data_IF_416698298514
#
_entry.id   IF_416698298514
#
_cell.length_a   1.000
_cell.length_b   1.000
_cell.length_c   1.000
_cell.angle_alpha   90.00
_cell.angle_beta   90.00
_cell.angle_gamma   90.00
#
_symmetry.space_group_name_H-M   'P 1'
#
loop_
_entity.id
_entity.type
_entity.pdbx_description
1 polymer ?
#
# COMPACT_ATOMS: atom_id res chain seq x y z
N UNK A 1 -17.30 -17.48 -7.47
CA UNK A 1 -16.54 -16.29 -6.64
C UNK A 1 -15.29 -16.75 -6.01
N UNK A 2 -14.28 -16.10 -6.31
CA UNK A 2 -12.68 -16.62 -6.46
C UNK A 2 -12.31 -15.63 -5.03
N UNK A 3 -11.95 -16.26 -3.88
CA UNK A 3 -10.84 -15.76 -2.89
C UNK A 3 -9.85 -15.54 -2.74
N UNK A 4 -9.15 -14.22 -2.37
CA UNK A 4 -7.82 -14.42 -2.16
C UNK A 4 -7.30 -14.15 -0.91
N UNK A 5 -6.64 -14.88 -0.70
CA UNK A 5 -5.84 -15.59 0.25
C UNK A 5 -4.81 -14.18 0.88
N UNK A 6 -4.86 -12.70 1.69
CA UNK A 6 -4.33 -12.12 1.59
C UNK A 6 -2.93 -12.27 2.74
N UNK A 7 -2.93 -13.13 3.86
CA UNK A 7 -1.60 -13.70 3.97
C UNK A 7 -0.70 -14.64 3.09
N UNK A 8 -1.45 -15.44 2.39
CA UNK A 8 -0.31 -15.91 1.37
C UNK A 8 0.29 -15.19 0.58
N UNK A 9 -0.94 -13.86 -0.14
CA UNK A 9 -0.14 -13.14 -1.18
C UNK A 9 0.73 -12.41 -0.73
N UNK A 10 0.94 -12.13 0.58
CA UNK A 10 1.42 -10.87 1.27
C UNK A 10 3.03 -11.92 1.46
N UNK A 11 3.04 -12.71 1.54
CA UNK A 11 4.18 -13.63 1.73
C UNK A 11 4.92 -14.07 0.77
N UNK A 12 4.07 -14.31 -0.41
CA UNK A 12 4.66 -13.94 -1.85
C UNK A 12 5.42 -12.37 -2.40
N UNK A 13 4.31 -11.67 -2.28
CA UNK A 13 4.90 -9.98 -2.63
C UNK A 13 6.01 -9.99 -1.75
N UNK A 14 6.40 -10.32 -0.59
CA UNK A 14 7.42 -9.72 0.65
C UNK A 14 8.71 -10.39 0.00
N UNK A 15 8.76 -11.66 -0.67
CA UNK A 15 9.78 -12.65 -1.52
C UNK A 15 9.74 -11.45 -2.63
N UNK A 16 9.41 -11.03 -3.19
CA UNK A 16 9.41 -10.51 -4.72
C UNK A 16 9.97 -9.53 -4.42
N UNK A 17 9.59 -8.43 -3.31
CA UNK A 17 10.01 -7.29 -3.16
C UNK A 17 11.43 -7.30 -2.80
N UNK A 18 11.85 -8.48 -1.86
CA UNK A 18 13.11 -8.51 -1.29
C UNK A 18 14.14 -8.95 -2.45
N UNK A 19 13.68 -9.24 -3.78
CA UNK A 19 14.49 -9.32 -5.24
C UNK A 19 14.58 -8.11 -5.87
N UNK A 20 13.44 -7.56 -5.99
CA UNK A 20 13.38 -6.68 -6.58
C UNK A 20 14.06 -4.72 -6.61
N UNK A 21 14.62 -4.17 -7.11
CA UNK A 21 15.96 -3.13 -7.17
C UNK A 21 15.14 -2.01 -6.82
N UNK A 22 13.59 -1.90 -6.41
CA UNK A 22 13.34 -1.03 -6.05
C UNK A 22 12.78 -1.22 -4.65
N UNK A 23 13.09 -2.85 -4.13
CA UNK A 23 12.74 -3.46 -2.83
C UNK A 23 11.20 -3.14 -2.24
N UNK A 24 10.20 -3.02 -3.72
CA UNK A 24 8.66 -3.39 -3.42
C UNK A 24 8.22 -4.03 -4.49
N UNK A 25 6.94 -4.66 -4.07
CA UNK A 25 5.78 -5.25 -5.09
C UNK A 25 4.66 -4.82 -4.89
N UNK A 26 4.15 -5.24 -6.00
CA UNK A 26 2.29 -5.14 -5.92
C UNK A 26 1.74 -5.81 -6.89
N UNK A 27 0.65 -6.25 -6.29
CA UNK A 27 -0.57 -6.97 -6.60
C UNK A 27 -1.83 -6.53 -6.56
N UNK A 28 -2.58 -6.42 -7.93
CA UNK A 28 -3.69 -6.07 -7.30
C UNK A 28 -5.16 -7.27 -7.16
N UNK A 29 -5.55 -6.77 -6.16
CA UNK A 29 -6.16 -8.04 -5.67
C UNK A 29 -7.65 -8.40 -5.78
N UNK A 30 -8.31 -6.68 -6.37
CA UNK A 30 -9.80 -6.51 -7.08
C UNK A 30 -9.38 -4.99 -7.75
N UNK A 31 -10.11 -4.95 -9.11
CA UNK A 31 -9.94 -3.95 -9.57
C UNK A 31 -10.25 -4.34 -10.82
N UNK A 32 -10.18 -3.24 -12.18
CA UNK A 32 -9.50 -3.15 -13.33
C UNK A 32 -10.65 -2.26 -13.85
N UNK A 33 -10.10 -1.87 -15.39
CA UNK A 33 -10.54 -0.57 -15.93
C UNK A 33 -12.38 -0.09 -15.85
N UNK A 34 -13.66 -1.62 -15.43
CA UNK A 34 -14.83 -1.22 -15.51
C UNK A 34 -15.33 -1.70 -13.93
N UNK A 35 -13.88 -1.18 -13.12
CA UNK A 35 -14.21 -1.07 -11.79
C UNK A 35 -13.94 0.47 -11.17
N UNK A 36 -14.79 0.39 -10.20
CA UNK A 36 -14.61 2.14 -9.33
C UNK A 36 -13.81 1.59 -8.17
N UNK A 37 -14.34 0.28 -7.78
CA UNK A 37 -13.78 0.16 -6.56
C UNK A 37 -12.08 -0.76 -6.89
N UNK A 38 -11.01 -0.41 -6.12
CA UNK A 38 -9.72 -0.55 -6.61
C UNK A 38 -9.21 -1.05 -5.38
N UNK A 39 -8.20 -2.67 -4.86
CA UNK A 39 -7.68 -3.02 -3.86
C UNK A 39 -6.35 -3.61 -4.31
N UNK A 40 -5.44 -2.94 -4.33
CA UNK A 40 -4.09 -3.23 -4.37
C UNK A 40 -2.93 -3.63 -3.20
N UNK A 41 -2.22 -4.50 -2.96
CA UNK A 41 -1.60 -5.63 -2.17
C UNK A 41 0.01 -4.62 -2.58
N UNK A 42 0.23 -3.85 -1.28
CA UNK A 42 1.68 -3.49 -1.86
C UNK A 42 2.80 -4.41 -0.63
N UNK A 43 4.03 -4.85 -0.94
CA UNK A 43 4.77 -5.00 -0.02
C UNK A 43 6.11 -4.17 -0.18
N UNK A 44 6.73 -3.66 1.46
CA UNK A 44 8.16 -2.66 1.03
C UNK A 44 8.81 -3.49 1.70
N UNK A 45 10.30 -3.33 1.33
CA UNK A 45 11.57 -4.01 2.18
C UNK A 45 11.30 -2.58 3.21
N UNK A 46 12.10 -3.10 4.16
CA UNK A 46 12.58 -2.09 5.45
C UNK A 46 13.20 -1.05 3.99
N UNK A 47 12.81 0.50 4.43
CA UNK A 47 13.75 1.83 4.13
C UNK A 47 13.03 1.85 2.41
N UNK A 48 12.49 0.92 2.04
CA UNK A 48 11.76 1.14 0.45
C UNK A 48 10.87 2.34 1.00
N UNK A 49 10.40 3.26 -0.72
CA UNK A 49 9.75 4.28 -0.48
C UNK A 49 9.06 3.87 -1.70
N UNK A 50 7.10 4.58 -1.48
CA UNK A 50 6.19 5.26 -2.56
C UNK A 50 6.65 6.55 -2.83
N UNK A 51 7.28 7.11 -4.47
CA UNK A 51 6.89 8.09 -4.18
C UNK A 51 5.73 9.50 -4.05
N UNK A 52 6.23 10.46 -4.20
CA UNK A 52 4.61 11.03 -4.28
C UNK A 52 4.18 11.30 -5.54
N UNK A 53 2.89 10.84 -4.75
CA UNK A 53 1.79 11.08 -5.93
C UNK A 53 0.39 11.56 -5.59
N UNK A 54 -0.51 11.49 -6.44
CA UNK A 54 -1.89 11.91 -6.04
C UNK A 54 -2.53 10.73 -6.26
N UNK A 55 -4.01 10.71 -5.47
CA UNK A 55 -5.09 9.72 -5.90
C UNK A 55 -5.83 10.42 -6.37
N UNK A 56 -6.84 9.42 -7.66
CA UNK A 56 -7.76 10.14 -8.65
C UNK A 56 -8.90 10.22 -7.88
N UNK A 57 -9.19 9.93 -6.62
CA UNK A 57 -10.10 9.99 -5.79
C UNK A 57 -10.00 9.43 -4.43
N UNK A 58 -11.16 8.91 -3.68
CA UNK A 58 -10.64 8.05 -2.14
C UNK A 58 -10.25 7.05 -2.21
N UNK A 59 -9.22 7.26 -0.92
CA UNK A 59 -8.70 6.12 -0.82
C UNK A 59 -8.40 5.72 0.76
N UNK A 60 -7.58 4.66 0.69
CA UNK A 60 -7.52 4.80 2.32
C UNK A 60 -6.31 3.16 2.68
N UNK A 61 -5.41 3.30 3.33
CA UNK A 61 -4.77 2.91 3.71
C UNK A 61 -4.26 1.45 4.89
N UNK A 62 -4.24 0.60 4.51
CA UNK A 62 -4.45 -0.45 5.69
C UNK A 62 -3.10 -0.94 6.11
N UNK A 63 -2.66 -0.91 6.91
CA UNK A 63 -1.59 -1.62 7.45
C UNK A 63 -1.54 -3.26 7.41
N UNK A 64 -1.50 -4.59 6.98
CA UNK A 64 -1.66 -5.43 7.07
C UNK A 64 0.04 -6.07 8.26
N UNK A 65 0.91 -6.03 7.81
CA UNK A 65 2.14 -6.45 8.50
C UNK A 65 2.78 -4.76 8.41
N UNK A 66 3.68 -4.59 9.48
CA UNK A 66 4.67 -4.28 9.66
C UNK A 66 4.64 -2.07 10.21
N UNK A 67 5.17 -1.48 9.02
CA UNK A 67 5.24 0.13 10.05
C UNK A 67 5.44 1.09 8.79
N UNK A 68 5.00 1.62 8.41
CA UNK A 68 5.09 2.91 7.53
C UNK A 68 4.89 4.18 8.04
N UNK A 69 5.64 5.17 7.30
CA UNK A 69 4.93 6.66 7.56
C UNK A 69 4.69 7.06 6.43
N UNK A 70 3.41 7.88 6.29
CA UNK A 70 2.76 8.62 5.57
C UNK A 70 2.92 10.25 5.62
N UNK A 71 3.78 10.29 4.55
CA UNK A 71 4.09 11.91 4.42
C UNK A 71 3.11 12.53 3.08
N UNK A 72 3.03 13.68 3.75
CA UNK A 72 1.73 14.51 2.91
C UNK A 72 2.13 16.12 3.93
N UNK A 73 2.46 16.94 2.83
CA UNK A 73 1.96 18.30 2.99
C UNK A 73 3.44 19.04 4.44
N UNK A 74 4.57 18.14 4.74
CA UNK A 74 5.11 18.66 5.35
C UNK A 74 4.51 17.59 6.58
N UNK A 75 3.52 16.95 6.94
CA UNK A 75 3.52 16.50 8.21
C UNK A 75 3.33 14.66 7.84
N UNK A 76 3.74 14.02 9.24
CA UNK A 76 4.11 12.71 8.69
C UNK A 76 3.48 11.74 9.71
N UNK A 77 2.78 10.91 9.17
CA UNK A 77 1.58 9.84 10.29
C UNK A 77 2.32 8.66 10.37
N UNK A 78 2.39 8.24 11.31
CA UNK A 78 3.04 6.44 11.29
C UNK A 78 1.55 5.93 11.50
N UNK A 79 1.67 4.87 10.85
CA UNK A 79 0.70 3.42 10.68
C UNK A 79 1.27 2.32 10.95
N UNK A 80 0.75 1.78 11.71
CA UNK A 80 1.60 0.16 12.43
C UNK A 80 0.46 -0.99 12.24
N UNK A 81 0.85 -1.52 12.12
CA UNK A 81 -0.12 -3.36 11.70
C UNK A 81 -1.06 -3.25 12.55
N UNK A 82 -2.11 -3.24 11.79
CA UNK A 82 -3.97 -3.50 11.83
C UNK A 82 -4.49 -2.23 11.68
N UNK A 83 -3.62 -1.06 11.56
CA UNK A 83 -4.25 0.50 11.47
C UNK A 83 -4.55 1.21 10.58
N UNK A 84 -5.76 1.47 9.92
CA UNK A 84 -6.30 1.76 8.70
C UNK A 84 -6.34 2.98 8.92
N UNK A 85 -5.96 3.97 7.81
CA UNK A 85 -5.98 5.66 7.31
C UNK A 85 -6.76 5.91 6.40
N UNK A 86 -7.29 7.05 6.17
CA UNK A 86 -7.69 7.88 4.82
C UNK A 86 -6.47 8.24 4.57
N UNK A 87 -6.65 8.50 3.29
CA UNK A 87 -5.34 8.89 2.79
C UNK A 87 -5.56 10.49 1.87
N UNK A 88 -5.01 11.10 2.41
CA UNK A 88 -5.29 12.88 1.99
C UNK A 88 -5.63 12.91 0.42
N UNK A 89 -6.44 14.04 -0.05
CA UNK A 89 -6.26 13.96 -1.36
C UNK A 89 -4.85 15.03 -2.11
N UNK A 90 -4.22 15.44 -1.62
CA UNK A 90 -2.87 16.40 -1.70
C UNK A 90 -1.93 15.20 -1.83
N UNK A 91 -0.67 15.53 -2.65
CA UNK A 91 0.24 14.59 -2.90
C UNK A 91 0.62 14.19 -1.74
N UNK A 92 1.13 13.01 -1.74
CA UNK A 92 2.16 11.73 -0.65
C UNK A 92 3.03 10.36 -1.47
N UNK A 93 3.49 10.57 -0.19
CA UNK A 93 4.65 9.53 -0.15
C UNK A 93 4.35 8.24 0.96
N UNK A 94 5.28 7.54 0.80
CA UNK A 94 5.62 6.38 2.15
C UNK A 94 7.14 6.24 2.34
N UNK A 95 7.31 5.86 3.39
CA UNK A 95 8.27 4.85 3.94
C UNK A 95 8.20 4.16 4.62
N UNK A 96 8.76 3.03 4.52
CA UNK A 96 8.94 1.41 5.24
C UNK A 96 9.98 1.58 6.26
N UNK A 97 9.71 1.52 7.36
CA UNK A 97 10.08 1.42 8.56
C UNK A 97 10.95 0.10 9.02
N UNK A 98 10.24 -1.09 8.28
CA UNK A 98 9.99 -2.43 8.53
C UNK A 98 9.30 -2.71 7.36
N UNK A 99 9.67 -4.02 7.02
CA UNK A 99 8.95 -5.24 5.64
C UNK A 99 7.96 -4.99 6.28
N UNK A 100 7.19 -4.51 5.62
CA UNK A 100 5.47 -4.27 5.08
C UNK A 100 4.68 -4.63 4.13
N UNK A 101 3.67 -4.84 4.78
CA UNK A 101 2.61 -5.39 3.49
C UNK A 101 1.16 -3.95 3.84
N UNK A 102 0.67 -3.82 3.21
CA UNK A 102 0.04 -2.62 2.54
C UNK A 102 -1.52 -2.85 2.02
N UNK A 103 -2.56 -2.41 2.04
CA UNK A 103 -3.78 -2.94 1.40
C UNK A 103 -4.46 -1.42 0.92
N UNK A 104 -3.95 -0.71 -0.50
CA UNK A 104 -4.17 0.41 -0.71
C UNK A 104 -5.84 0.16 -1.42
N UNK A 105 -6.96 0.83 -0.98
CA UNK A 105 -7.73 0.85 -1.53
C UNK A 105 -8.41 1.99 -1.80
N UNK A 106 -8.79 2.04 -3.02
CA UNK A 106 -9.19 3.50 -4.41
C UNK A 106 -10.61 2.86 -4.70
N UNK A 107 -11.22 4.41 -4.59
CA UNK A 107 -12.51 4.68 -5.34
C UNK A 107 -12.11 5.67 -6.38
N UNK A 108 -12.17 4.72 -7.52
CA UNK A 108 -11.85 5.84 -9.16
C UNK A 108 -13.53 6.68 -8.74
N UNK A 109 -13.16 8.36 -8.88
CA UNK A 109 -14.21 8.80 -8.81
C UNK A 109 -14.48 9.65 -10.39
#
# INVERSE_FOLDING_TARGET
>A
MTMTDLQKTADELLARAAESPAHRAAHTVHGGSEHALRQTLIALVAGATLDEHENPGEATLHVLRGQVELHSGGSSTTLGEGQLAPIPPARHSLTADRDSVLLLTVVKG
#
